data_IF_188651007391
#
_entry.id   IF_188651007391
#
_cell.length_a   1.000
_cell.length_b   1.000
_cell.length_c   1.000
_cell.angle_alpha   90.00
_cell.angle_beta   90.00
_cell.angle_gamma   90.00
#
_symmetry.space_group_name_H-M   'P 1'
#
loop_
_entity.id
_entity.type
_entity.pdbx_description
1 polymer ?
#
# COMPACT_ATOMS: atom_id res chain seq x y z
N UNK A 1 -5.78 31.16 1.13
CA UNK A 1 -4.91 29.43 1.92
C UNK A 1 -4.30 28.94 0.73
N UNK A 2 -3.08 28.53 1.53
CA UNK A 2 -2.47 27.88 0.26
C UNK A 2 -2.68 26.78 0.32
N UNK A 3 -2.89 25.64 -0.85
CA UNK A 3 -3.41 24.41 -0.91
C UNK A 3 -1.81 23.85 -0.93
N UNK A 4 -1.44 23.00 0.56
CA UNK A 4 -0.52 22.13 0.44
C UNK A 4 0.19 21.75 -1.09
N UNK A 5 0.77 21.79 -2.24
CA UNK A 5 0.70 21.17 -3.73
C UNK A 5 1.66 19.35 -3.38
N UNK A 6 2.35 19.48 -1.93
CA UNK A 6 3.02 18.37 -2.07
C UNK A 6 3.32 17.78 -0.26
N UNK A 7 3.53 16.89 0.01
CA UNK A 7 4.22 16.57 1.54
C UNK A 7 5.31 15.49 1.63
N UNK A 8 5.88 15.25 2.30
CA UNK A 8 6.70 14.07 2.53
C UNK A 8 6.19 13.06 3.75
N UNK A 9 7.00 11.87 2.72
CA UNK A 9 6.74 11.00 3.94
C UNK A 9 7.52 9.83 4.39
N UNK A 10 8.05 9.65 5.65
CA UNK A 10 8.53 8.70 6.21
C UNK A 10 9.04 7.55 6.67
N UNK A 11 9.72 6.25 7.02
CA UNK A 11 9.98 5.50 8.00
C UNK A 11 8.94 5.43 9.13
N UNK A 12 9.19 6.38 9.53
CA UNK A 12 8.39 6.62 11.46
C UNK A 12 6.94 6.50 11.01
N UNK A 13 6.46 7.44 9.59
CA UNK A 13 5.20 7.99 9.74
C UNK A 13 4.53 6.34 9.48
N UNK A 14 4.93 4.98 9.23
CA UNK A 14 4.30 3.70 9.58
C UNK A 14 4.15 2.87 10.69
N UNK A 15 4.98 3.47 11.87
CA UNK A 15 4.82 3.15 13.09
C UNK A 15 3.30 4.29 13.47
N UNK A 16 3.30 5.47 13.29
CA UNK A 16 1.95 6.37 13.36
C UNK A 16 0.94 5.13 12.99
N UNK A 17 0.91 5.02 11.49
CA UNK A 17 -0.36 4.50 11.37
C UNK A 17 -0.50 3.20 11.84
N UNK A 18 0.25 2.64 11.99
CA UNK A 18 0.19 0.98 12.76
C UNK A 18 -0.24 1.72 14.40
N UNK A 19 -0.17 2.18 15.26
CA UNK A 19 -0.98 3.14 16.43
C UNK A 19 -2.24 3.14 15.67
N UNK A 20 -2.43 4.20 14.86
CA UNK A 20 -3.76 5.21 14.75
C UNK A 20 -4.65 3.98 13.86
N UNK A 21 -4.10 2.76 13.30
CA UNK A 21 -4.99 1.46 13.11
C UNK A 21 -5.95 0.83 14.07
N UNK A 22 -4.71 0.54 15.65
CA UNK A 22 -4.63 -0.11 16.65
C UNK A 22 -5.40 0.54 17.34
N UNK A 23 -6.20 2.12 17.33
CA UNK A 23 -7.31 2.63 17.83
C UNK A 23 -8.41 2.79 17.33
N UNK A 24 -8.23 2.53 15.67
CA UNK A 24 -9.81 2.32 15.16
C UNK A 24 -10.07 0.79 15.30
N UNK A 25 -9.45 0.10 16.20
CA UNK A 25 -9.92 -1.28 17.03
C UNK A 25 -9.55 -1.98 15.51
N UNK A 26 -8.47 -2.00 14.52
CA UNK A 26 -8.61 -3.13 13.47
C UNK A 26 -7.96 -4.38 14.16
N UNK A 27 -8.28 -5.33 13.21
CA UNK A 27 -7.46 -6.59 13.43
C UNK A 27 -6.31 -6.55 12.84
N UNK A 28 -5.21 -7.24 13.96
CA UNK A 28 -3.77 -7.23 13.64
C UNK A 28 -3.40 -8.05 12.23
N UNK A 29 -4.26 -8.85 11.50
CA UNK A 29 -4.18 -9.11 10.26
C UNK A 29 -4.39 -8.48 9.25
N UNK A 30 -5.59 -7.56 9.59
CA UNK A 30 -5.75 -6.39 8.44
C UNK A 30 -4.44 -5.23 8.56
N UNK A 31 -4.17 -5.43 9.73
CA UNK A 31 -2.95 -4.13 10.44
C UNK A 31 -1.40 -4.66 9.68
N UNK A 32 -1.18 -6.10 9.92
CA UNK A 32 -0.01 -6.40 9.16
C UNK A 32 -0.39 -6.21 7.55
N UNK A 33 -1.26 -6.57 7.07
CA UNK A 33 -1.80 -6.24 5.56
C UNK A 33 -1.22 -4.81 4.92
N UNK A 34 -2.11 -3.91 5.75
CA UNK A 34 -1.82 -2.75 5.58
C UNK A 34 -0.81 -2.02 5.73
N UNK A 35 0.22 -1.89 6.75
CA UNK A 35 1.66 -1.60 6.79
C UNK A 35 1.95 -2.34 5.83
N UNK A 36 2.12 -3.98 5.16
CA UNK A 36 2.41 -4.05 3.67
C UNK A 36 2.20 -3.44 2.95
N UNK A 37 1.13 -2.86 2.57
CA UNK A 37 0.31 -2.20 1.51
C UNK A 37 1.13 -1.15 1.39
N UNK A 38 1.67 -0.19 2.58
CA UNK A 38 1.56 1.46 2.30
C UNK A 38 3.35 0.99 2.09
N UNK A 39 4.37 0.10 3.23
CA UNK A 39 5.72 -0.42 2.11
C UNK A 39 6.05 0.16 0.46
N UNK A 40 4.83 -0.66 0.39
CA UNK A 40 4.64 -0.86 -1.49
C UNK A 40 4.84 0.47 -2.12
N UNK A 41 4.30 1.18 -1.06
CA UNK A 41 3.65 2.64 -1.60
C UNK A 41 4.95 3.41 -1.54
N UNK A 42 5.63 3.47 -0.24
CA UNK A 42 7.38 3.68 0.08
C UNK A 42 7.97 3.77 -0.89
N UNK A 43 8.41 2.27 -1.25
CA UNK A 43 8.92 1.86 -1.89
C UNK A 43 9.00 2.28 -3.79
N UNK A 44 7.86 2.36 -4.33
CA UNK A 44 7.31 3.16 -5.46
C UNK A 44 7.86 4.59 -5.27
N UNK A 45 8.06 5.43 -4.45
CA UNK A 45 8.11 6.99 -4.26
C UNK A 45 9.60 6.75 -4.34
N UNK A 46 10.29 6.04 -3.58
CA UNK A 46 11.96 5.86 -3.92
C UNK A 46 12.09 6.76 -3.06
N UNK A 47 13.65 7.79 -3.36
CA UNK A 47 14.22 7.98 -2.55
C UNK A 47 13.67 9.59 -2.48
N UNK A 48 12.94 9.91 -3.04
CA UNK A 48 12.50 11.65 -3.14
C UNK A 48 11.28 11.22 -2.26
N UNK A 49 10.30 10.72 -2.08
CA UNK A 49 9.21 10.19 -0.98
C UNK A 49 8.25 11.66 -1.53
N UNK A 50 8.33 12.29 -1.81
CA UNK A 50 7.45 13.82 -1.99
C UNK A 50 6.37 13.46 -2.76
N UNK A 51 5.42 13.15 -1.66
CA UNK A 51 3.84 13.09 -2.27
C UNK A 51 3.37 14.11 -2.86
N UNK A 52 2.82 14.07 -4.11
CA UNK A 52 2.25 14.92 -5.21
C UNK A 52 1.11 14.34 -5.13
N UNK A 53 -0.23 14.72 -5.43
CA UNK A 53 -1.57 14.36 -6.22
C UNK A 53 -1.19 13.23 -7.66
N UNK A 54 -0.27 14.02 -7.89
CA UNK A 54 0.10 13.14 -9.49
C UNK A 54 0.29 11.90 -8.97
N UNK A 55 1.89 11.89 -8.13
CA UNK A 55 2.59 10.17 -7.57
C UNK A 55 1.31 9.62 -6.77
N UNK A 56 0.25 9.98 -6.61
CA UNK A 56 -0.84 9.19 -6.19
C UNK A 56 -1.43 8.50 -7.31
N UNK A 57 -2.01 9.32 -8.05
CA UNK A 57 -2.66 8.66 -9.51
C UNK A 57 -1.95 7.52 -10.09
N UNK A 58 -0.16 8.16 -10.23
CA UNK A 58 0.54 7.46 -10.97
C UNK A 58 0.78 5.86 -10.31
N UNK A 59 0.74 5.96 -9.00
CA UNK A 59 0.62 4.53 -7.83
C UNK A 59 -0.47 3.57 -8.51
N UNK A 60 -1.82 4.63 -8.72
CA UNK A 60 -3.09 3.74 -8.67
C UNK A 60 -2.87 3.16 -9.99
N UNK A 61 -2.36 3.78 -11.37
CA UNK A 61 -1.82 3.17 -12.99
C UNK A 61 -1.08 1.84 -12.77
N UNK A 62 0.36 2.20 -11.63
CA UNK A 62 1.44 1.10 -11.52
C UNK A 62 0.20 -0.22 -11.42
N UNK A 63 -0.69 -0.08 -10.17
CA UNK A 63 -1.31 -1.21 -9.17
C UNK A 63 -2.07 -1.71 -10.62
N UNK A 64 -2.68 -1.44 -11.41
CA UNK A 64 -3.32 -1.84 -12.45
C UNK A 64 -2.29 -2.61 -12.97
N UNK A 65 -1.17 -2.16 -13.61
CA UNK A 65 -0.93 -2.95 -14.18
C UNK A 65 0.05 -4.18 -13.70
N UNK A 66 -0.08 -4.30 -12.29
CA UNK A 66 1.33 -5.27 -11.71
C UNK A 66 0.12 -6.41 -10.90
N UNK A 67 -1.15 -6.07 -10.49
CA UNK A 67 -2.30 -6.49 -9.51
C UNK A 67 -3.20 -6.88 -9.59
N UNK A 68 -3.99 -7.46 -10.07
CA UNK A 68 -5.41 -7.69 -9.78
C UNK A 68 -6.27 -6.53 -9.62
N UNK A 69 -7.48 -6.12 -10.16
CA UNK A 69 -8.27 -4.77 -9.55
C UNK A 69 -8.74 -5.18 -8.26
N UNK A 70 -9.08 -6.35 -7.80
CA UNK A 70 -8.99 -6.41 -6.34
C UNK A 70 -8.35 -6.30 -5.04
N UNK A 71 -7.05 -6.90 -5.76
CA UNK A 71 -5.67 -6.52 -4.87
C UNK A 71 -5.60 -5.07 -4.83
N UNK A 72 -5.40 -4.47 -6.03
CA UNK A 72 -5.34 -3.20 -6.66
C UNK A 72 -6.28 -2.74 -5.47
N UNK A 73 -7.33 -2.31 -5.56
CA UNK A 73 -8.50 -1.76 -4.49
C UNK A 73 -8.49 -1.90 -3.26
N UNK A 74 -7.67 -3.41 -2.40
CA UNK A 74 -7.21 -3.23 -1.14
C UNK A 74 -6.05 -2.55 -0.90
N UNK A 75 -5.75 -2.41 -1.56
CA UNK A 75 -4.33 -1.04 -1.26
C UNK A 75 -4.29 -0.13 -1.54
N UNK A 76 -5.28 -0.17 -2.80
CA UNK A 76 -5.56 1.82 -2.41
C UNK A 76 -6.58 2.07 -1.08
N UNK A 77 -7.08 1.03 -0.39
CA UNK A 77 -7.96 0.92 0.48
C UNK A 77 -7.27 1.20 1.91
N UNK A 78 -5.66 0.93 1.96
CA UNK A 78 -4.61 0.76 2.88
C UNK A 78 -4.18 2.09 2.56
N UNK A 79 -3.64 3.19 1.33
CA UNK A 79 -3.22 4.25 0.99
C UNK A 79 -4.54 5.10 1.63
N UNK A 80 -5.40 5.13 1.32
CA UNK A 80 -6.35 6.06 1.72
C UNK A 80 -6.52 5.88 3.08
N UNK A 81 -6.68 5.30 3.83
CA UNK A 81 -6.40 5.24 5.28
C UNK A 81 -5.21 5.76 5.99
N UNK A 82 -4.06 5.51 5.18
CA UNK A 82 -2.90 6.34 5.45
C UNK A 82 -2.80 7.71 5.13
N UNK A 83 -3.49 8.29 4.45
CA UNK A 83 -3.49 9.53 3.99
C UNK A 83 -4.45 10.31 4.93
N UNK A 84 -5.56 9.73 5.45
CA UNK A 84 -6.19 9.80 6.58
C UNK A 84 -6.08 10.21 8.01
N UNK A 85 -4.19 8.70 8.10
CA UNK A 85 -3.77 9.60 9.59
C UNK A 85 -2.80 10.33 8.99
N UNK A 86 -2.53 10.93 8.61
CA UNK A 86 -1.47 12.19 7.96
C UNK A 86 -1.94 13.43 7.62
N UNK A 87 -3.86 13.22 7.93
CA UNK A 87 -4.40 14.79 7.90
C UNK A 87 -4.71 14.73 6.53
N UNK A 88 -4.39 13.96 5.43
CA UNK A 88 -4.49 14.21 4.15
C UNK A 88 -5.81 13.90 3.08
N UNK A 89 -6.76 13.34 3.79
CA UNK A 89 -7.79 12.86 3.68
C UNK A 89 -8.65 13.30 2.52
N UNK A 90 -8.25 14.46 2.08
CA UNK A 90 -8.80 15.26 0.66
C UNK A 90 -7.72 14.97 -0.25
N UNK A 91 -6.93 14.31 -0.05
CA UNK A 91 -5.93 13.39 -1.35
C UNK A 91 -6.29 12.20 -1.89
N UNK A 92 -7.03 11.55 -1.06
CA UNK A 92 -7.66 10.24 -1.31
C UNK A 92 -7.86 10.07 -2.56
N UNK A 93 -7.42 8.47 -3.58
CA UNK A 93 -7.74 7.90 -4.39
C UNK A 93 -8.65 6.92 -4.90
N UNK A 94 -9.68 7.44 -5.84
CA UNK A 94 -10.98 6.38 -6.08
C UNK A 94 -10.18 5.23 -6.24
N UNK A 95 -10.71 4.24 -5.89
CA UNK A 95 -10.53 2.85 -6.36
C UNK A 95 -11.03 2.65 -7.84
N UNK A 96 -10.45 1.39 -8.47
CA UNK A 96 -11.38 1.14 -9.15
C UNK A 96 -12.90 0.63 -9.04
N UNK A 97 -13.53 0.78 -10.22
CA UNK A 97 -15.13 0.44 -10.29
C UNK A 97 -14.93 -0.94 -11.11
N UNK A 98 -14.94 -1.47 -10.11
CA UNK A 98 -15.53 -3.16 -10.51
C UNK A 98 -16.88 -3.44 -10.71
N UNK A 99 -17.28 -3.63 -12.18
CA UNK A 99 -18.66 -4.52 -11.73
C UNK A 99 -19.02 -5.69 -11.58
N UNK A 100 -19.94 -6.08 -10.38
CA UNK A 100 -20.57 -7.53 -10.00
C UNK A 100 -20.61 -8.48 -11.26
N UNK A 101 -19.95 -8.61 -12.19
CA UNK A 101 -20.34 -9.58 -13.13
C UNK A 101 -19.78 -10.76 -12.45
N UNK A 102 -20.80 -11.61 -12.83
CA UNK A 102 -20.69 -12.92 -12.59
C UNK A 102 -19.35 -13.52 -13.01
N UNK A 103 -18.86 -14.22 -12.09
CA UNK A 103 -17.48 -14.82 -12.22
C UNK A 103 -17.60 -15.65 -13.44
N UNK A 104 -17.00 -14.82 -14.06
CA UNK A 104 -15.76 -15.35 -15.32
C UNK A 104 -14.06 -15.34 -15.83
N UNK A 105 -13.61 -15.62 -15.24
CA UNK A 105 -12.36 -15.93 -15.96
C UNK A 105 -11.32 -15.19 -16.41
N UNK A 106 -10.49 -14.47 -15.69
CA UNK A 106 -9.38 -13.50 -16.16
C UNK A 106 -8.84 -12.61 -15.18
N UNK A 107 -9.44 -12.62 -13.91
CA UNK A 107 -8.19 -12.06 -12.95
C UNK A 107 -7.04 -12.84 -12.85
N UNK A 108 -6.36 -12.72 -13.61
CA UNK A 108 -4.48 -13.00 -13.44
C UNK A 108 -4.72 -13.84 -12.02
N UNK A 109 -4.57 -15.13 -12.16
CA UNK A 109 -4.74 -15.93 -10.82
C UNK A 109 -3.16 -16.40 -10.65
N UNK A 110 -2.77 -16.27 -9.15
CA UNK A 110 -1.40 -16.47 -8.81
C UNK A 110 -1.11 -14.53 -8.87
N UNK A 111 -0.80 -14.19 -7.64
CA UNK A 111 0.32 -13.52 -7.30
C UNK A 111 0.12 -13.43 -5.48
N UNK A 112 -0.86 -14.11 -4.79
CA UNK A 112 -0.76 -14.33 -3.60
C UNK A 112 0.31 -14.93 -2.86
N UNK A 113 1.33 -16.02 -3.40
CA UNK A 113 2.40 -16.56 -3.41
C UNK A 113 3.45 -16.00 -3.49
N UNK A 114 3.30 -15.04 -4.65
CA UNK A 114 4.92 -14.62 -5.03
C UNK A 114 5.39 -12.79 -4.42
N UNK A 115 4.00 -12.60 -3.18
CA UNK A 115 3.96 -11.72 -3.03
C UNK A 115 4.55 -12.07 -1.38
N UNK A 116 4.41 -13.39 -0.81
CA UNK A 116 4.88 -14.43 0.82
C UNK A 116 6.40 -14.35 -0.10
N UNK A 117 6.51 -14.93 -0.84
CA UNK A 117 7.97 -15.38 -1.38
C UNK A 117 8.65 -14.22 -1.47
N UNK A 118 8.86 -12.72 -2.34
CA UNK A 118 9.76 -11.73 -2.09
C UNK A 118 9.68 -11.45 -0.45
N UNK A 119 8.86 -11.63 0.42
CA UNK A 119 9.24 -11.29 1.65
C UNK A 119 9.43 -12.33 2.87
N UNK A 120 10.04 -13.45 2.17
CA UNK A 120 10.52 -14.67 2.30
C UNK A 120 12.01 -14.48 2.02
N UNK A 121 12.56 -14.12 1.03
CA UNK A 121 13.78 -13.62 0.63
C UNK A 121 14.64 -12.67 1.32
N UNK A 122 13.66 -11.65 2.20
CA UNK A 122 14.56 -10.86 2.69
C UNK A 122 14.72 -11.15 4.04
N UNK A 123 14.13 -12.37 4.58
CA UNK A 123 14.18 -12.52 6.10
C UNK A 123 15.14 -13.70 6.40
N UNK A 124 15.77 -13.96 5.58
CA UNK A 124 16.89 -14.88 5.41
C UNK A 124 18.26 -14.75 5.44
N UNK A 125 18.66 -13.36 5.14
CA UNK A 125 19.88 -13.07 5.09
C UNK A 125 20.57 -12.85 6.75
N UNK A 126 20.24 -13.48 7.57
CA UNK A 126 20.24 -13.24 9.26
C UNK A 126 20.53 -14.48 9.76
N UNK A 127 20.90 -16.12 8.94
CA UNK A 127 21.70 -16.83 9.94
C UNK A 127 22.13 -18.02 8.90
N UNK A 128 23.25 -17.79 8.72
CA UNK A 128 24.84 -18.60 9.31
C UNK A 128 26.29 -18.12 9.08
N UNK A 129 26.73 -18.74 10.16
CA UNK A 129 27.88 -19.05 10.42
C UNK A 129 28.44 -20.06 9.21
N UNK A 130 29.79 -19.21 9.40
CA UNK A 130 31.48 -20.25 8.91
C UNK A 130 30.93 -21.53 7.86
N UNK A 131 32.02 -21.81 6.76
CA UNK A 131 33.50 -22.55 6.88
C UNK A 131 34.26 -21.11 6.76
#
# INVERSE_FOLDING_TARGET
>A
MCRKKSFMIRRGMLEEFEVFLKERESAKATISKYRSDIKVFMEFMGTERRVTKQKLIEYKDWLAQRYALSSANSMLVALNQFLDCLGMGGWKVRRFKVQPQCFRAEEKEMTGEEYRLLRETAKNRGRNSLP
#
